data_IF_849262545247
#
_entry.id   IF_849262545247
#
_cell.length_a   1.000
_cell.length_b   1.000
_cell.length_c   1.000
_cell.angle_alpha   90.00
_cell.angle_beta   90.00
_cell.angle_gamma   90.00
#
_symmetry.space_group_name_H-M   'P 1'
#
loop_
_entity.id
_entity.type
_entity.pdbx_description
1 polymer ?
#
# COMPACT_ATOMS: atom_id res chain seq x y z
N UNK A 1 -13.78 -25.39 24.47
CA UNK A 1 -13.76 -23.78 25.17
C UNK A 1 -13.33 -22.77 24.42
N UNK A 2 -13.59 -21.57 24.97
CA UNK A 2 -13.45 -20.16 24.69
C UNK A 2 -11.91 -20.51 24.16
N UNK A 3 -11.36 -19.22 23.27
CA UNK A 3 -10.09 -19.03 23.26
C UNK A 3 -9.87 -17.65 23.16
N UNK A 4 -9.13 -16.84 23.93
CA UNK A 4 -8.96 -15.65 23.29
C UNK A 4 -8.25 -15.21 22.49
N UNK A 5 -8.26 -14.65 21.50
CA UNK A 5 -7.94 -13.60 20.32
C UNK A 5 -6.89 -12.50 21.07
N UNK A 6 -6.33 -12.13 20.16
CA UNK A 6 -6.03 -10.80 20.17
C UNK A 6 -5.42 -10.16 18.85
N UNK A 7 -5.68 -9.19 18.29
CA UNK A 7 -5.19 -8.35 17.20
C UNK A 7 -5.16 -7.08 16.98
N UNK A 8 -3.45 -6.57 16.65
CA UNK A 8 -3.33 -5.37 16.53
C UNK A 8 -4.52 -3.90 16.02
N UNK A 9 -4.76 -3.02 17.08
CA UNK A 9 -5.47 -1.81 16.62
C UNK A 9 -4.75 -0.78 16.64
N UNK A 10 -4.31 -0.07 15.76
CA UNK A 10 -3.88 1.27 16.01
C UNK A 10 -2.54 1.07 16.95
N UNK A 11 -2.42 1.34 18.11
CA UNK A 11 -0.69 1.34 18.94
C UNK A 11 -1.28 0.27 19.94
N UNK A 12 -2.48 0.14 20.12
CA UNK A 12 -2.77 -1.39 20.68
C UNK A 12 -3.47 -2.22 20.28
N UNK A 13 -4.09 -3.40 20.93
CA UNK A 13 -4.29 -4.61 20.55
C UNK A 13 -5.90 -4.41 21.10
N UNK A 14 -6.89 -5.00 20.12
CA UNK A 14 -8.08 -5.33 20.32
C UNK A 14 -8.71 -7.15 21.49
N UNK A 15 -9.03 -7.31 22.01
CA UNK A 15 -8.66 -8.46 22.66
C UNK A 15 -10.68 -9.36 22.55
N UNK A 16 -10.79 -9.93 22.22
CA UNK A 16 -11.82 -10.95 22.19
C UNK A 16 -11.89 -12.47 22.49
N UNK A 17 -13.09 -13.24 22.53
CA UNK A 17 -13.58 -14.23 23.33
C UNK A 17 -14.05 -15.10 21.85
N UNK A 18 -13.86 -16.37 21.41
CA UNK A 18 -14.37 -17.35 20.51
C UNK A 18 -14.11 -18.54 20.72
N UNK A 19 -15.22 -19.46 20.28
CA UNK A 19 -15.08 -21.11 20.64
C UNK A 19 -14.10 -21.54 19.62
N UNK A 20 -12.79 -22.02 20.44
CA UNK A 20 -12.15 -22.54 19.25
C UNK A 20 -12.29 -23.59 18.02
N UNK A 21 -13.21 -24.23 18.66
CA UNK A 21 -14.19 -25.14 17.49
C UNK A 21 -14.72 -24.55 16.06
N UNK A 22 -14.72 -22.76 16.45
CA UNK A 22 -14.80 -22.43 14.89
C UNK A 22 -13.66 -21.35 14.25
N UNK A 23 -13.04 -21.60 15.15
CA UNK A 23 -11.39 -21.13 14.53
C UNK A 23 -10.97 -22.05 13.57
N UNK A 24 -11.42 -21.45 12.60
CA UNK A 24 -10.70 -22.45 11.11
C UNK A 24 -9.52 -21.72 10.93
N UNK A 25 -8.65 -20.48 10.53
CA UNK A 25 -6.91 -20.77 10.73
C UNK A 25 -7.32 -18.60 11.31
N UNK A 26 -6.20 -18.53 11.59
CA UNK A 26 -5.49 -17.62 12.59
C UNK A 26 -4.47 -17.08 11.59
N UNK A 27 -4.26 -16.11 10.42
CA UNK A 27 -3.76 -15.90 9.39
C UNK A 27 -3.02 -14.51 9.52
N UNK A 28 -1.61 -14.16 9.61
CA UNK A 28 -0.70 -14.01 10.18
C UNK A 28 0.77 -13.72 8.98
N UNK A 29 1.08 -12.85 8.78
CA UNK A 29 2.68 -12.47 8.29
C UNK A 29 3.38 -13.83 9.27
N UNK A 30 4.55 -14.29 8.28
CA UNK A 30 5.06 -15.59 8.84
C UNK A 30 6.64 -14.51 9.74
N UNK A 31 6.64 -15.55 10.76
CA UNK A 31 7.63 -14.57 11.02
C UNK A 31 9.36 -15.42 10.85
N UNK A 32 10.19 -13.89 10.59
CA UNK A 32 11.58 -14.18 10.42
C UNK A 32 12.45 -13.90 10.74
N UNK A 33 13.51 -14.20 11.15
CA UNK A 33 14.47 -13.42 11.23
C UNK A 33 14.96 -12.37 10.41
N UNK A 34 14.92 -11.26 11.32
CA UNK A 34 15.59 -10.06 10.41
C UNK A 34 17.13 -10.36 10.36
N UNK A 35 17.58 -9.65 9.02
CA UNK A 35 19.53 -8.98 9.17
C UNK A 35 19.68 -8.98 10.60
N UNK A 36 20.70 -9.28 10.53
CA UNK A 36 21.98 -9.62 11.93
C UNK A 36 22.54 -7.91 11.90
N UNK A 37 22.65 -7.33 10.67
CA UNK A 37 23.46 -5.76 10.96
C UNK A 37 22.21 -5.44 9.29
N UNK A 38 22.12 -4.34 9.79
CA UNK A 38 20.96 -3.76 8.76
C UNK A 38 22.11 -2.45 7.80
N UNK A 39 22.84 -2.37 8.61
CA UNK A 39 24.15 -1.23 7.67
C UNK A 39 24.59 -2.32 6.65
N UNK A 40 25.19 -4.01 7.06
CA UNK A 40 25.77 -4.50 5.88
C UNK A 40 24.95 -4.81 5.09
N UNK A 41 23.60 -5.53 5.06
CA UNK A 41 22.78 -5.75 4.40
C UNK A 41 22.69 -4.68 3.45
N UNK A 42 22.21 -3.50 3.62
CA UNK A 42 21.71 -2.42 2.96
C UNK A 42 23.50 -2.27 2.06
N UNK A 43 24.45 -2.06 2.84
CA UNK A 43 25.52 -2.32 2.14
C UNK A 43 26.18 -3.03 0.57
N UNK A 44 25.76 -4.61 1.49
CA UNK A 44 26.32 -5.63 0.75
C UNK A 44 24.97 -5.33 -0.70
N UNK A 45 23.32 -4.96 -0.44
CA UNK A 45 22.93 -4.95 -1.05
C UNK A 45 23.09 -3.74 -2.26
N UNK A 46 23.72 -2.26 -2.45
CA UNK A 46 24.05 -1.22 -3.14
C UNK A 46 25.13 -1.83 -3.92
N UNK A 47 26.32 -2.69 -3.16
CA UNK A 47 27.25 -3.34 -3.88
C UNK A 47 27.11 -4.18 -5.32
N UNK A 48 25.83 -4.90 -4.70
CA UNK A 48 25.21 -6.00 -5.34
C UNK A 48 24.22 -5.81 -6.60
N UNK A 49 23.78 -4.91 -6.93
CA UNK A 49 23.04 -4.61 -7.72
C UNK A 49 22.18 -5.72 -8.85
N UNK A 50 20.87 -5.97 -8.67
CA UNK A 50 20.45 -7.00 -9.20
C UNK A 50 20.00 -6.52 -11.20
N UNK A 51 21.17 -6.73 -12.18
CA UNK A 51 20.24 -6.85 -13.47
C UNK A 51 20.76 -5.10 -13.32
N UNK A 52 21.08 -4.57 -12.71
CA UNK A 52 20.92 -3.00 -12.97
C UNK A 52 22.39 -2.27 -12.35
N UNK A 53 22.90 -0.67 -12.46
CA UNK A 53 24.36 -0.19 -12.44
C UNK A 53 24.35 -0.13 -10.87
N UNK A 54 25.53 -0.55 -10.19
CA UNK A 54 26.18 -0.17 -9.04
C UNK A 54 25.76 2.04 -8.89
N UNK A 55 25.98 2.41 -8.00
CA UNK A 55 26.19 3.44 -7.58
C UNK A 55 27.25 4.56 -8.56
N UNK A 56 28.38 3.44 -8.69
CA UNK A 56 29.66 3.79 -9.07
C UNK A 56 29.16 4.33 -10.46
N UNK A 57 28.56 3.16 -11.37
CA UNK A 57 28.38 3.12 -12.48
C UNK A 57 27.64 3.85 -13.06
N UNK A 58 26.74 4.90 -12.08
CA UNK A 58 25.71 5.72 -12.83
C UNK A 58 26.21 7.42 -12.86
N UNK A 59 27.79 7.37 -12.48
CA UNK A 59 28.38 8.02 -12.43
C UNK A 59 28.27 9.51 -11.83
N UNK A 60 27.73 9.65 -10.91
CA UNK A 60 26.91 11.03 -10.36
C UNK A 60 28.13 12.03 -9.82
N UNK A 61 29.54 12.19 -10.14
CA UNK A 61 29.85 13.19 -10.36
C UNK A 61 29.34 14.17 -11.51
N UNK A 62 28.97 15.65 -10.96
CA UNK A 62 28.83 16.59 -11.71
C UNK A 62 27.40 16.49 -12.18
N UNK A 63 26.61 15.78 -12.05
CA UNK A 63 24.79 15.14 -12.75
C UNK A 63 24.35 15.32 -11.15
N UNK A 64 22.63 15.59 -11.63
CA UNK A 64 21.80 16.07 -10.94
C UNK A 64 20.91 14.58 -10.94
N UNK A 65 20.84 14.45 -9.21
CA UNK A 65 20.49 12.64 -8.63
C UNK A 65 18.63 13.34 -8.12
N UNK A 66 17.78 12.76 -8.42
CA UNK A 66 16.59 12.50 -8.15
C UNK A 66 16.60 11.72 -6.83
N UNK A 67 15.61 11.15 -6.27
CA UNK A 67 15.56 10.00 -5.16
C UNK A 67 14.17 10.07 -4.92
N UNK A 68 13.06 9.50 -5.08
CA UNK A 68 11.89 9.18 -4.91
C UNK A 68 11.76 8.16 -3.23
N UNK A 69 11.12 8.93 -2.43
CA UNK A 69 11.42 7.79 -1.16
C UNK A 69 9.66 8.00 -0.94
N UNK A 70 8.95 7.16 -0.24
CA UNK A 70 7.41 6.85 0.17
C UNK A 70 7.00 8.05 1.76
N UNK A 71 5.90 8.45 1.59
CA UNK A 71 5.37 8.97 2.52
C UNK A 71 5.04 8.28 4.21
N UNK A 72 4.57 9.08 5.04
CA UNK A 72 4.40 8.62 6.69
C UNK A 72 3.20 7.18 6.32
N UNK A 73 2.84 7.34 5.34
CA UNK A 73 1.21 6.02 5.20
C UNK A 73 2.24 4.52 4.57
N UNK A 74 3.69 4.51 4.52
CA UNK A 74 4.56 3.52 4.37
C UNK A 74 5.18 2.94 5.73
N UNK A 75 5.84 1.72 5.70
CA UNK A 75 6.70 1.43 6.52
C UNK A 75 7.89 1.00 6.22
N UNK A 76 7.99 1.53 5.31
CA UNK A 76 9.33 1.71 4.49
C UNK A 76 10.43 2.50 5.63
N UNK A 77 11.98 1.37 6.39
CA UNK A 77 12.73 1.60 6.88
C UNK A 77 13.53 3.10 6.59
N UNK A 78 12.90 4.02 5.82
CA UNK A 78 13.41 5.06 4.75
C UNK A 78 14.93 5.71 5.85
N UNK A 79 14.48 5.66 7.08
CA UNK A 79 15.98 6.44 7.72
C UNK A 79 17.20 5.86 7.73
N UNK A 80 16.81 4.51 7.88
CA UNK A 80 17.81 3.34 7.56
C UNK A 80 18.78 3.05 6.65
N UNK A 81 18.45 3.39 5.22
CA UNK A 81 18.52 3.52 3.50
C UNK A 81 18.76 4.54 3.65
N UNK A 82 18.24 5.43 3.35
CA UNK A 82 18.52 6.65 2.41
C UNK A 82 19.58 7.34 3.04
N UNK A 83 20.03 7.40 4.17
CA UNK A 83 21.55 6.93 4.73
C UNK A 83 22.58 6.89 3.88
N UNK A 84 22.47 5.55 3.61
CA UNK A 84 23.26 4.84 2.85
C UNK A 84 23.79 4.90 1.78
N UNK A 85 22.69 5.02 0.73
CA UNK A 85 22.38 5.77 -0.65
C UNK A 85 23.02 6.84 -0.73
N UNK A 86 22.76 7.97 0.29
CA UNK A 86 23.18 9.29 -0.16
C UNK A 86 24.77 9.09 0.49
N UNK A 87 25.32 8.46 1.23
CA UNK A 87 27.06 8.01 1.38
C UNK A 87 27.56 8.09 0.41
N UNK A 88 26.49 6.65 -0.48
CA UNK A 88 27.92 5.91 -1.38
C UNK A 88 27.56 6.86 -2.88
N UNK A 89 26.49 7.78 -2.67
CA UNK A 89 26.44 8.49 -3.86
C UNK A 89 27.37 9.88 -3.59
N UNK A 90 27.82 10.00 -2.16
CA UNK A 90 28.90 11.51 -2.51
C UNK A 90 30.43 10.84 -2.49
N UNK A 91 30.53 9.18 -1.66
CA UNK A 91 31.48 8.61 -1.86
C UNK A 91 32.18 8.48 -3.44
N UNK A 92 30.91 8.59 -4.40
CA UNK A 92 31.02 8.39 -6.38
C UNK A 92 30.97 10.04 -6.64
N UNK A 93 31.00 10.71 -5.76
CA UNK A 93 31.35 12.42 -6.30
C UNK A 93 30.29 12.74 -6.49
N UNK A 94 29.01 12.64 -6.15
CA UNK A 94 28.08 13.38 -6.05
C UNK A 94 27.99 14.48 -5.37
N UNK A 95 27.67 16.04 -5.61
CA UNK A 95 27.31 17.10 -4.20
C UNK A 95 26.25 17.20 -3.74
N UNK A 96 25.70 17.03 -2.55
CA UNK A 96 24.74 17.38 -1.32
C UNK A 96 23.80 17.95 -2.06
N UNK A 97 24.23 19.44 -2.69
CA UNK A 97 23.63 20.45 -3.39
C UNK A 97 22.63 19.70 -4.78
N UNK A 98 23.45 18.91 -5.55
CA UNK A 98 22.72 18.27 -6.79
C UNK A 98 22.18 17.09 -6.60
N UNK A 99 21.77 16.85 -5.34
CA UNK A 99 20.75 15.41 -4.88
C UNK A 99 19.93 16.22 -4.07
N UNK A 100 18.55 16.06 -4.65
CA UNK A 100 16.87 16.22 -4.41
C UNK A 100 16.24 14.92 -4.37
N UNK A 101 15.82 14.90 -2.77
CA UNK A 101 14.72 14.09 -2.42
C UNK A 101 13.08 14.31 -2.76
N UNK A 102 12.38 13.50 -3.13
CA UNK A 102 10.84 13.91 -3.48
C UNK A 102 9.85 12.91 -2.74
N UNK A 103 9.17 13.76 -2.10
CA UNK A 103 8.78 12.62 -1.24
C UNK A 103 7.30 12.40 -2.53
N UNK A 104 7.23 10.77 -2.34
CA UNK A 104 5.75 10.04 -3.50
C UNK A 104 5.01 10.27 -2.85
N UNK A 105 4.06 11.29 -2.49
CA UNK A 105 2.74 11.11 -1.92
C UNK A 105 1.43 10.66 -2.93
N UNK A 106 1.81 10.29 -3.81
CA UNK A 106 0.41 9.78 -4.78
C UNK A 106 -0.39 11.47 -4.61
N UNK A 107 -2.12 10.82 -3.96
CA UNK A 107 -2.68 12.05 -3.78
C UNK A 107 -2.73 12.01 -2.44
N UNK A 108 -2.27 11.68 -1.12
CA UNK A 108 -1.89 12.02 0.02
C UNK A 108 -1.52 13.35 0.30
N UNK A 109 -2.21 13.87 1.37
CA UNK A 109 -1.57 15.24 2.27
C UNK A 109 -0.43 15.15 2.30
N UNK A 110 0.42 16.78 2.12
CA UNK A 110 1.87 16.67 2.77
C UNK A 110 2.06 16.54 3.89
N UNK A 111 3.63 16.19 3.79
CA UNK A 111 4.51 15.69 5.04
C UNK A 111 4.63 16.52 5.59
N UNK A 112 4.33 17.00 6.90
CA UNK A 112 4.83 18.34 8.04
C UNK A 112 6.28 18.20 8.18
N UNK A 113 6.69 19.24 8.34
CA UNK A 113 8.70 18.78 8.68
C UNK A 113 9.06 17.85 9.80
N UNK A 114 8.01 17.52 11.07
CA UNK A 114 7.98 17.06 11.84
C UNK A 114 7.82 15.59 11.05
N UNK A 115 7.19 14.98 10.61
CA UNK A 115 6.97 13.89 10.08
C UNK A 115 7.81 13.37 9.17
N UNK A 116 8.63 14.36 8.35
CA UNK A 116 9.73 14.37 7.42
C UNK A 116 10.51 13.90 8.02
N UNK A 117 11.24 14.24 9.26
CA UNK A 117 12.22 14.41 10.68
C UNK A 117 12.53 12.44 10.98
N UNK A 118 11.25 12.09 11.76
CA UNK A 118 10.46 10.94 11.96
C UNK A 118 10.87 10.01 11.14
N UNK A 119 10.18 10.16 9.57
CA UNK A 119 10.47 9.02 8.41
C UNK A 119 11.56 8.90 7.64
N UNK A 120 12.86 10.80 7.71
CA UNK A 120 13.65 10.08 7.28
C UNK A 120 15.32 10.41 7.87
N UNK A 121 15.02 10.56 8.85
CA UNK A 121 15.92 11.43 9.97
C UNK A 121 16.33 12.48 9.47
N UNK A 122 17.04 13.69 11.00
CA UNK A 122 16.88 15.01 10.87
C UNK A 122 18.18 15.23 10.40
N UNK A 123 18.80 15.05 10.10
CA UNK A 123 20.48 14.76 9.33
C UNK A 123 19.87 15.15 8.03
N UNK A 124 19.28 14.14 7.72
CA UNK A 124 19.03 14.07 6.09
C UNK A 124 17.99 15.29 5.43
N UNK A 125 16.73 15.66 6.24
CA UNK A 125 16.06 16.87 6.02
C UNK A 125 16.95 17.50 6.69
N UNK A 126 17.58 17.85 7.09
CA UNK A 126 18.43 19.41 7.26
C UNK A 126 19.63 19.69 6.26
N UNK A 127 20.24 18.71 5.91
CA UNK A 127 21.34 18.73 4.92
C UNK A 127 20.57 19.04 3.63
N UNK A 128 20.02 17.97 2.85
CA UNK A 128 19.25 18.07 1.97
C UNK A 128 18.02 18.66 1.74
N UNK A 129 18.17 18.94 -0.03
CA UNK A 129 16.40 19.14 -0.66
C UNK A 129 15.73 17.88 -0.02
N UNK A 130 14.39 18.37 0.39
CA UNK A 130 13.23 17.40 0.69
C UNK A 130 12.09 18.00 0.41
N UNK A 131 11.41 17.69 -0.53
CA UNK A 131 10.12 18.26 -1.14
C UNK A 131 8.75 17.36 -1.37
N UNK A 132 8.01 17.75 -1.28
CA UNK A 132 6.48 17.20 -1.19
C UNK A 132 6.33 17.39 -2.60
N UNK A 133 5.74 16.03 -3.15
CA UNK A 133 5.08 15.77 -4.46
C UNK A 133 3.75 16.69 -4.44
N UNK A 134 3.83 17.43 -5.26
CA UNK A 134 2.23 18.04 -6.17
C UNK A 134 1.49 17.36 -7.07
N UNK A 135 0.71 17.10 -7.04
CA UNK A 135 -0.10 16.32 -7.95
C UNK A 135 -1.14 16.80 -8.53
N UNK A 136 -1.89 17.66 -8.18
CA UNK A 136 -2.95 18.40 -8.41
C UNK A 136 -2.11 20.04 -9.37
N UNK A 137 -1.22 20.20 -8.94
CA UNK A 137 -0.80 21.11 -9.63
C UNK A 137 0.35 21.34 -10.62
N UNK A 138 -0.51 21.45 -11.88
CA UNK A 138 0.26 20.90 -13.32
C UNK A 138 1.41 21.78 -13.42
N UNK A 139 1.61 22.46 -13.14
CA UNK A 139 2.92 23.22 -13.73
C UNK A 139 3.66 22.62 -12.84
N UNK A 140 3.93 21.88 -11.50
CA UNK A 140 5.02 21.06 -11.18
C UNK A 140 5.16 19.90 -12.13
N UNK A 141 4.01 18.99 -12.86
CA UNK A 141 4.13 17.82 -14.18
C UNK A 141 4.80 18.32 -15.17
N UNK A 142 5.13 16.88 -15.88
CA UNK A 142 5.63 17.06 -17.25
C UNK A 142 4.93 16.31 -17.90
N UNK A 143 4.37 16.37 -19.09
CA UNK A 143 3.55 15.47 -20.24
C UNK A 143 4.26 14.44 -21.00
N UNK A 144 4.15 13.12 -20.79
CA UNK A 144 4.78 12.67 -22.11
C UNK A 144 4.37 11.88 -22.69
N UNK A 145 2.86 12.09 -22.97
CA UNK A 145 2.19 11.04 -24.07
C UNK A 145 1.23 10.39 -22.87
N UNK A 146 0.84 9.60 -24.05
CA UNK A 146 -0.28 8.28 -23.10
C UNK A 146 0.67 7.16 -23.33
N UNK A 147 0.28 5.80 -22.13
CA UNK A 147 0.45 4.52 -22.39
C UNK A 147 -0.83 3.72 -22.74
N UNK A 148 -0.75 2.40 -22.36
CA UNK A 148 -1.76 1.53 -22.87
C UNK A 148 -3.23 1.75 -21.87
N UNK A 149 -4.32 1.76 -22.95
CA UNK A 149 -5.86 2.03 -22.25
C UNK A 149 -5.71 3.63 -21.96
N UNK A 150 -5.30 4.06 -22.88
CA UNK A 150 -5.36 5.80 -23.25
C UNK A 150 -4.85 6.64 -21.73
N UNK A 151 -4.23 6.41 -20.80
CA UNK A 151 -3.67 6.84 -19.23
C UNK A 151 -2.85 7.72 -20.02
N UNK A 152 -3.07 8.68 -19.23
CA UNK A 152 -2.08 10.44 -19.83
C UNK A 152 -0.67 9.62 -18.60
N UNK A 153 0.65 10.16 -19.34
CA UNK A 153 1.58 10.03 -18.52
C UNK A 153 2.35 11.73 -18.24
N UNK A 154 1.38 12.21 -16.87
CA UNK A 154 1.65 13.25 -15.94
C UNK A 154 2.32 12.95 -15.12
N UNK A 155 3.86 13.25 -14.86
CA UNK A 155 4.92 13.18 -14.44
C UNK A 155 5.34 14.35 -13.42
N UNK A 156 5.83 14.38 -12.69
CA UNK A 156 6.98 15.24 -11.07
C UNK A 156 8.41 15.59 -12.40
N UNK A 157 7.90 16.69 -12.95
CA UNK A 157 9.16 17.30 -13.99
C UNK A 157 10.55 17.53 -13.12
N UNK A 158 10.52 17.56 -12.26
CA UNK A 158 12.07 17.83 -11.31
C UNK A 158 12.81 16.36 -11.20
N UNK A 159 11.51 15.42 -10.60
CA UNK A 159 11.87 14.14 -10.96
C UNK A 159 12.37 13.79 -12.21
N UNK A 160 12.14 13.74 -13.44
CA UNK A 160 11.62 13.66 -14.92
C UNK A 160 13.50 14.30 -15.42
N UNK A 161 13.73 15.53 -14.86
CA UNK A 161 15.05 15.95 -15.36
C UNK A 161 16.01 15.82 -14.56
N UNK A 162 16.08 15.19 -13.83
CA UNK A 162 17.33 14.51 -13.06
C UNK A 162 17.96 13.65 -13.93
N UNK A 163 19.58 13.73 -14.05
CA UNK A 163 20.51 13.03 -14.73
C UNK A 163 20.46 11.41 -14.03
N UNK A 164 20.19 11.66 -12.65
CA UNK A 164 20.05 9.98 -11.74
C UNK A 164 19.07 10.31 -11.29
N UNK A 165 18.21 9.29 -11.31
CA UNK A 165 16.85 8.87 -11.27
C UNK A 165 16.47 7.71 -10.15
N UNK A 166 16.25 7.73 -8.61
CA UNK A 166 16.91 6.46 -7.96
C UNK A 166 15.11 6.37 -7.63
N UNK A 167 14.86 5.20 -7.00
CA UNK A 167 13.71 4.52 -6.46
C UNK A 167 13.63 3.83 -5.09
N UNK A 168 12.79 4.38 -4.01
CA UNK A 168 13.00 3.52 -3.01
C UNK A 168 11.49 3.05 -2.03
N UNK A 169 11.23 1.58 -1.79
CA UNK A 169 10.20 1.28 -1.20
C UNK A 169 10.41 0.14 -0.38
N UNK A 170 9.27 -0.23 0.09
CA UNK A 170 9.16 -1.83 0.81
C UNK A 170 7.54 -2.45 0.04
N UNK A 171 8.52 -3.59 -0.46
CA UNK A 171 7.31 -5.11 -0.66
C UNK A 171 6.87 -5.68 0.22
N UNK A 172 5.51 -5.16 -0.06
CA UNK A 172 4.30 -6.05 0.84
C UNK A 172 3.06 -6.20 -0.65
N UNK A 173 1.94 -7.29 -0.08
CA UNK A 173 0.92 -7.31 -0.91
C UNK A 173 0.18 -5.96 -0.90
N UNK A 174 -0.44 -5.85 -2.24
CA UNK A 174 -1.14 -4.67 -2.58
C UNK A 174 -2.44 -4.62 -3.73
N UNK A 175 -3.60 -4.40 -2.97
CA UNK A 175 -5.09 -4.74 -3.91
C UNK A 175 -5.10 -4.55 -5.06
N UNK A 176 -4.62 -3.48 -5.35
CA UNK A 176 -4.34 -2.87 -6.86
C UNK A 176 -3.54 -3.39 -7.97
N UNK A 177 -2.07 -3.39 -6.97
CA UNK A 177 -1.14 -3.68 -8.08
C UNK A 177 -0.19 -5.04 -8.04
N UNK A 178 -1.41 -5.79 -6.71
CA UNK A 178 -0.41 -7.23 -6.70
C UNK A 178 0.37 -6.91 -6.09
N UNK A 179 1.69 -6.66 -5.87
CA UNK A 179 2.76 -6.14 -4.83
C UNK A 179 3.33 -4.38 -4.76
N UNK A 180 3.51 -3.73 -3.90
CA UNK A 180 4.03 -2.63 -3.57
C UNK A 180 5.32 -2.35 -4.13
N UNK A 181 5.97 -1.14 -4.23
CA UNK A 181 7.34 -0.67 -4.44
C UNK A 181 7.54 -0.86 -5.85
N UNK A 182 8.47 -0.99 -6.18
CA UNK A 182 9.27 -0.99 -7.96
C UNK A 182 8.76 0.41 -7.90
N UNK A 183 8.08 0.45 -9.29
CA UNK A 183 7.78 1.67 -10.24
C UNK A 183 6.64 2.28 -9.36
N UNK A 184 5.31 1.28 -8.75
CA UNK A 184 4.78 1.93 -7.76
C UNK A 184 4.99 3.66 -7.11
N UNK A 185 6.56 3.65 -7.09
CA UNK A 185 6.74 5.18 -5.82
C UNK A 185 6.52 6.24 -7.20
N UNK A 186 6.34 5.67 -8.62
CA UNK A 186 6.28 6.97 -9.68
C UNK A 186 4.27 6.75 -10.15
N UNK A 187 4.36 5.72 -10.23
CA UNK A 187 2.81 5.63 -10.22
C UNK A 187 1.98 4.93 -9.22
N UNK A 188 1.10 5.76 -8.68
CA UNK A 188 0.68 6.86 -8.31
C UNK A 188 1.61 7.81 -7.76
N UNK A 189 2.52 7.63 -7.09
CA UNK A 189 3.59 8.07 -5.71
C UNK A 189 3.84 9.91 -6.48
N UNK A 190 4.50 9.70 -7.71
CA UNK A 190 5.15 11.18 -8.67
C UNK A 190 3.99 11.40 -10.10
N UNK A 191 3.12 11.00 -9.99
CA UNK A 191 2.42 11.01 -10.84
C UNK A 191 0.73 11.95 -10.44
N UNK A 192 0.44 12.76 -11.53
CA UNK A 192 -0.33 13.33 -11.52
C UNK A 192 -1.78 13.02 -11.46
N UNK A 193 -2.59 13.84 -11.07
CA UNK A 193 -4.16 13.65 -10.48
C UNK A 193 -4.68 12.48 -12.14
N UNK A 194 -5.00 13.06 -12.89
CA UNK A 194 -5.34 12.21 -13.63
C UNK A 194 -4.89 11.55 -13.78
N UNK A 195 -3.47 11.36 -13.95
CA UNK A 195 -2.60 9.61 -14.46
C UNK A 195 -3.18 8.68 -13.25
N UNK A 196 -3.22 9.43 -11.97
CA UNK A 196 -3.92 8.26 -11.03
C UNK A 196 -4.98 7.82 -11.18
N UNK A 197 -6.17 8.46 -11.11
CA UNK A 197 -7.71 8.55 -11.23
C UNK A 197 -7.47 7.24 -12.56
N UNK A 198 -6.83 7.40 -13.49
CA UNK A 198 -7.47 6.54 -14.55
C UNK A 198 -6.41 5.47 -14.23
N UNK A 199 -5.40 5.30 -13.23
CA UNK A 199 -4.79 3.84 -12.60
C UNK A 199 -5.64 2.70 -12.14
N UNK A 200 -6.20 3.98 -11.81
CA UNK A 200 -6.94 3.10 -10.15
C UNK A 200 -8.63 2.88 -10.91
N UNK A 201 -8.94 3.66 -12.18
CA UNK A 201 -10.09 3.38 -13.19
C UNK A 201 -9.61 1.61 -13.52
N UNK A 202 -8.73 1.75 -14.09
CA UNK A 202 -8.31 0.96 -14.52
C UNK A 202 -8.17 -0.83 -13.45
N UNK A 203 -7.66 -0.25 -12.61
CA UNK A 203 -7.35 -1.44 -11.52
C UNK A 203 -9.05 -1.33 -11.09
N UNK A 204 -9.55 -1.06 -10.75
CA UNK A 204 -11.07 -1.28 -10.27
C UNK A 204 -11.61 -2.33 -11.81
N UNK A 205 -11.79 -1.85 -13.26
CA UNK A 205 -12.45 -2.90 -14.33
C UNK A 205 -11.74 -3.97 -14.44
N UNK A 206 -10.36 -4.09 -14.39
CA UNK A 206 -9.75 -5.50 -15.13
C UNK A 206 -9.36 -6.54 -13.44
N UNK A 207 -9.24 -5.88 -12.46
CA UNK A 207 -8.88 -6.74 -11.39
C UNK A 207 -9.08 -5.84 -9.89
N UNK A 208 -10.48 -5.81 -9.36
CA UNK A 208 -10.56 -5.23 -8.68
C UNK A 208 -10.51 -5.67 -6.92
N UNK A 209 -9.59 -7.23 -7.03
CA UNK A 209 -9.28 -7.56 -5.83
C UNK A 209 -7.63 -7.85 -6.59
N UNK A 210 -6.84 -7.69 -6.93
CA UNK A 210 -5.83 -7.69 -7.46
C UNK A 210 -4.36 -8.58 -6.59
N UNK A 211 -4.90 -8.31 -4.95
CA UNK A 211 -4.21 -8.83 -3.66
C UNK A 211 -3.24 -10.16 -3.98
N UNK A 212 -1.49 -9.86 -4.26
CA UNK A 212 -0.64 -11.10 -4.36
C UNK A 212 -0.66 -11.32 -5.22
N UNK A 213 -1.20 -10.82 -6.90
CA UNK A 213 -1.18 -11.05 -7.76
C UNK A 213 -0.10 -11.10 -8.53
N UNK A 214 0.87 -12.14 -8.91
CA UNK A 214 1.94 -11.55 -10.14
C UNK A 214 1.82 -10.95 -11.61
N UNK A 215 0.55 -11.26 -11.98
CA UNK A 215 0.56 -11.16 -13.33
C UNK A 215 -0.64 -10.12 -13.48
N UNK A 216 -0.96 -8.62 -12.52
CA UNK A 216 -1.27 -7.93 -12.42
C UNK A 216 -1.82 -6.98 -13.74
N UNK A 217 -2.66 -6.73 -14.47
CA UNK A 217 -2.89 -5.89 -15.41
C UNK A 217 -2.47 -4.38 -15.09
N UNK A 218 -2.97 -4.01 -13.75
CA UNK A 218 -2.28 -2.42 -13.19
C UNK A 218 -0.79 -2.33 -13.00
N UNK A 219 -0.20 -3.42 -12.99
CA UNK A 219 1.18 -3.51 -12.91
C UNK A 219 2.15 -3.33 -13.93
N UNK A 220 1.31 -4.33 -14.45
CA UNK A 220 2.04 -4.03 -15.98
C UNK A 220 1.73 -2.33 -16.73
N UNK A 221 0.82 -2.23 -16.17
CA UNK A 221 0.46 -0.50 -16.62
C UNK A 221 1.47 0.22 -15.94
N UNK A 222 1.38 0.14 -14.71
CA UNK A 222 2.48 0.83 -13.46
C UNK A 222 4.03 0.86 -14.39
N UNK A 223 4.19 -0.38 -14.63
CA UNK A 223 5.51 -0.67 -15.30
C UNK A 223 6.05 0.14 -16.48
N UNK A 224 5.17 0.00 -17.41
CA UNK A 224 5.19 0.43 -18.77
C UNK A 224 4.92 2.19 -18.42
N UNK A 225 4.62 2.88 -17.43
CA UNK A 225 4.82 4.35 -17.01
C UNK A 225 5.82 4.49 -16.48
N UNK A 226 6.32 3.67 -15.33
CA UNK A 226 8.07 3.50 -15.06
C UNK A 226 9.21 3.58 -16.64
N UNK A 227 8.81 2.53 -17.14
CA UNK A 227 9.79 2.82 -18.40
C UNK A 227 9.78 3.92 -19.56
N UNK A 228 8.80 4.50 -19.63
CA UNK A 228 8.44 5.57 -20.05
C UNK A 228 8.95 7.24 -19.65
N UNK A 229 8.99 6.96 -18.25
CA UNK A 229 9.94 8.43 -17.26
C UNK A 229 11.06 7.78 -17.05
N UNK A 230 11.39 7.16 -16.75
CA UNK A 230 12.75 5.89 -16.93
C UNK A 230 13.53 6.19 -14.98
N UNK A 231 13.94 4.89 -14.40
CA UNK A 231 14.28 4.57 -13.19
C UNK A 231 15.87 4.04 -13.71
N UNK A 232 16.46 4.71 -12.80
CA UNK A 232 18.38 4.11 -13.14
C UNK A 232 18.82 3.07 -12.11
N UNK A 233 18.27 3.50 -10.86
CA UNK A 233 18.27 2.59 -9.90
C UNK A 233 16.92 2.02 -8.59
N UNK A 234 17.28 1.16 -8.69
CA UNK A 234 16.05 0.72 -7.41
C UNK A 234 16.05 0.11 -6.08
N UNK A 235 16.01 0.67 -4.94
CA UNK A 235 16.30 -0.06 -4.07
C UNK A 235 15.43 -0.26 -2.52
N UNK A 236 14.91 -1.20 -2.84
CA UNK A 236 13.54 -1.95 -2.23
C UNK A 236 14.00 -2.64 -0.78
N UNK A 237 12.88 -2.83 0.35
CA UNK A 237 13.33 -3.59 1.95
C UNK A 237 12.23 -4.28 1.31
N UNK A 238 12.40 -5.32 2.14
CA UNK A 238 11.32 -6.55 2.52
C UNK A 238 12.02 -6.56 4.15
N UNK A 239 10.78 -6.41 5.19
CA UNK A 239 11.02 -6.03 6.59
C UNK A 239 9.86 -7.24 7.33
N UNK A 240 10.02 -7.46 8.42
CA UNK A 240 9.33 -8.15 9.42
C UNK A 240 8.18 -7.52 9.55
N UNK A 241 7.16 -8.03 10.22
CA UNK A 241 5.75 -7.33 10.96
C UNK A 241 6.30 -6.63 11.47
N UNK A 242 7.71 -6.84 12.45
CA UNK A 242 8.36 -5.41 13.80
C UNK A 242 8.44 -4.41 12.78
N UNK A 243 8.75 -4.37 11.70
CA UNK A 243 9.41 -3.44 10.93
C UNK A 243 11.09 -3.32 10.55
N UNK A 244 11.48 -4.82 10.70
CA UNK A 244 13.21 -4.65 10.89
C UNK A 244 13.68 -5.06 9.48
N UNK A 245 14.40 -4.75 9.03
CA UNK A 245 15.12 -4.94 7.48
C UNK A 245 15.67 -6.50 7.70
N UNK A 246 14.68 -7.53 7.07
CA UNK A 246 15.39 -8.92 6.63
C UNK A 246 16.02 -8.88 5.61
N UNK A 247 15.59 -8.18 4.52
CA UNK A 247 16.04 -7.80 2.73
C UNK A 247 16.44 -6.64 2.16
N UNK A 248 17.32 -6.45 1.47
CA UNK A 248 17.47 -5.55 0.47
C UNK A 248 17.61 -6.03 -0.72
N UNK A 249 17.16 -4.83 -1.89
CA UNK A 249 16.77 -5.67 -3.30
C UNK A 249 17.52 -3.92 -3.71
N UNK A 250 18.35 -4.46 -4.39
CA UNK A 250 18.92 -3.11 -5.25
C UNK A 250 19.00 -3.54 -7.08
N UNK A 251 18.65 -2.67 -7.49
CA UNK A 251 19.23 -3.23 -9.06
C UNK A 251 18.14 -2.34 -10.22
N UNK A 252 17.64 -2.98 -11.16
CA UNK A 252 16.81 -2.92 -11.91
C UNK A 252 15.79 -2.84 -11.30
N UNK A 253 14.74 -1.85 -11.93
CA UNK A 253 13.69 -1.68 -11.15
C UNK A 253 12.48 -3.02 -10.99
N UNK A 254 12.04 -3.35 -12.38
CA UNK A 254 11.31 -4.49 -12.58
C UNK A 254 11.99 -5.72 -11.82
N UNK A 255 13.32 -5.71 -12.56
CA UNK A 255 14.09 -7.46 -11.87
C UNK A 255 14.27 -7.67 -10.15
N UNK A 256 15.01 -6.50 -9.70
CA UNK A 256 14.86 -6.16 -7.85
C UNK A 256 13.97 -6.68 -7.71
N UNK A 257 12.75 -5.81 -8.23
CA UNK A 257 11.69 -5.73 -7.42
C UNK A 257 10.82 -7.43 -7.03
N UNK A 258 10.84 -8.19 -8.69
CA UNK A 258 9.91 -9.36 -8.82
C UNK A 258 11.16 -10.44 -8.10
N UNK A 259 12.52 -10.10 -7.80
CA UNK A 259 12.86 -11.06 -6.84
C UNK A 259 12.44 -10.67 -5.98
N UNK A 260 12.64 -9.43 -5.22
CA UNK A 260 11.75 -8.89 -4.06
C UNK A 260 10.71 -9.37 -3.44
N UNK A 261 9.88 -9.50 -4.55
CA UNK A 261 8.43 -10.20 -4.64
C UNK A 261 8.41 -11.73 -4.03
N UNK A 262 9.30 -12.72 -4.88
CA UNK A 262 9.58 -14.01 -4.74
C UNK A 262 9.85 -14.34 -3.23
N UNK A 263 10.73 -13.43 -2.48
CA UNK A 263 11.00 -13.89 -1.12
C UNK A 263 9.91 -13.43 -0.49
N UNK A 264 9.05 -11.75 -0.55
CA UNK A 264 8.21 -11.54 0.20
C UNK A 264 7.03 -12.23 -0.01
N UNK A 265 6.43 -13.25 -0.85
CA UNK A 265 5.26 -13.90 -0.51
C UNK A 265 5.93 -14.96 0.77
N UNK A 266 6.97 -15.51 1.28
CA UNK A 266 7.57 -16.07 2.38
C UNK A 266 6.77 -15.50 4.03
N UNK A 267 6.81 -14.65 3.63
CA UNK A 267 6.52 -13.71 4.96
C UNK A 267 5.06 -13.28 4.60
N UNK A 268 4.52 -12.72 3.59
CA UNK A 268 3.15 -12.19 3.24
C UNK A 268 2.14 -13.03 2.59
N UNK A 269 2.75 -14.14 2.17
CA UNK A 269 1.81 -15.02 1.20
C UNK A 269 1.54 -15.79 2.44
N UNK A 270 0.49 -16.15 3.36
CA UNK A 270 -0.22 -16.96 4.28
C UNK A 270 -0.99 -17.98 3.99
N UNK A 271 -0.61 -19.42 3.72
CA UNK A 271 -1.74 -20.50 3.75
C UNK A 271 -2.59 -20.46 4.62
N UNK A 272 -4.05 -20.09 3.91
CA UNK A 272 -5.33 -20.51 4.53
C UNK A 272 -5.82 -21.86 4.47
N UNK A 273 -6.56 -22.07 5.81
CA UNK A 273 -6.80 -23.62 5.11
C UNK A 273 -8.59 -23.63 5.20
N UNK A 274 -8.53 -23.04 4.06
CA UNK A 274 -10.26 -22.93 3.60
C UNK A 274 -10.76 -21.43 4.02
N UNK A 275 -12.06 -21.48 3.14
CA UNK A 275 -12.63 -20.17 3.13
C UNK A 275 -13.60 -20.44 4.48
N UNK A 276 -13.64 -19.39 4.73
CA UNK A 276 -14.61 -19.30 6.69
C UNK A 276 -16.36 -18.73 5.77
N UNK A 277 -16.98 -18.90 6.76
CA UNK A 277 -18.47 -18.27 6.98
C UNK A 277 -18.26 -16.56 6.95
N UNK A 278 -17.19 -16.50 8.21
CA UNK A 278 -16.97 -15.35 8.56
C UNK A 278 -15.47 -14.96 8.62
N UNK A 279 -15.04 -13.64 8.16
CA UNK A 279 -13.65 -13.35 8.31
C UNK A 279 -13.13 -12.41 9.46
N UNK A 280 -12.74 -12.68 10.16
CA UNK A 280 -12.48 -11.25 11.11
C UNK A 280 -11.42 -10.36 10.59
N UNK A 281 -10.99 -9.10 10.47
CA UNK A 281 -10.01 -8.43 9.97
C UNK A 281 -9.23 -7.37 10.72
N UNK A 282 -8.25 -7.01 10.98
CA UNK A 282 -7.56 -5.62 11.44
C UNK A 282 -7.09 -5.32 10.07
N UNK A 283 -7.05 -3.81 10.20
CA UNK A 283 -6.53 -3.23 9.27
C UNK A 283 -5.22 -2.67 9.39
N UNK A 284 -4.58 -2.76 10.35
CA UNK A 284 -2.82 -2.83 10.59
C UNK A 284 -2.20 -3.46 9.71
N UNK A 285 -0.88 -2.50 9.66
CA UNK A 285 -0.62 -1.09 10.26
C UNK A 285 -1.67 0.14 8.94
N UNK A 286 -2.33 -0.24 7.99
CA UNK A 286 -3.46 0.33 7.59
C UNK A 286 -4.26 1.23 8.08
N UNK A 287 -3.84 1.94 9.03
CA UNK A 287 -5.35 2.28 9.86
C UNK A 287 -5.45 3.75 10.16
N UNK A 288 -4.75 4.39 9.93
CA UNK A 288 -4.72 6.14 9.86
C UNK A 288 -6.37 6.45 9.43
N UNK A 289 -6.69 6.17 8.59
CA UNK A 289 -8.11 6.67 7.96
C UNK A 289 -8.89 5.25 7.37
N UNK A 290 -10.23 5.84 7.23
CA UNK A 290 -10.24 4.38 6.32
C UNK A 290 -10.45 4.08 4.99
N UNK A 291 -9.74 5.22 4.41
CA UNK A 291 -9.37 5.09 3.24
C UNK A 291 -7.90 4.33 2.73
N UNK A 292 -7.15 4.14 4.06
CA UNK A 292 -6.56 3.38 3.89
C UNK A 292 -6.81 1.74 4.93
N UNK A 293 -8.00 2.22 5.43
CA UNK A 293 -8.10 0.80 6.51
C UNK A 293 -8.63 0.27 5.42
N UNK A 294 -9.65 0.02 4.39
CA UNK A 294 -10.30 -0.63 3.46
C UNK A 294 -9.49 -1.95 2.99
N UNK A 295 -8.19 -1.87 3.25
CA UNK A 295 -7.00 -2.76 3.07
C UNK A 295 -7.13 -3.92 3.60
N UNK A 296 -8.08 -4.20 4.78
CA UNK A 296 -8.26 -5.08 5.24
C UNK A 296 -9.31 -5.91 4.91
N UNK A 297 -9.90 -5.36 3.70
CA UNK A 297 -11.04 -6.27 3.51
C UNK A 297 -10.22 -6.85 2.38
N UNK A 298 -9.76 -6.78 1.10
CA UNK A 298 -9.11 -7.37 0.03
C UNK A 298 -8.26 -8.69 0.43
N UNK A 299 -7.50 -8.79 1.30
CA UNK A 299 -7.35 -10.20 1.90
C UNK A 299 -8.67 -10.93 2.87
N UNK A 300 -9.22 -10.23 3.62
CA UNK A 300 -10.60 -10.67 4.05
C UNK A 300 -11.54 -11.55 2.42
N UNK A 301 -11.90 -10.47 1.73
CA UNK A 301 -12.75 -11.15 0.71
C UNK A 301 -12.09 -12.82 -0.01
N UNK A 302 -10.72 -12.51 0.33
CA UNK A 302 -10.11 -14.12 -0.09
C UNK A 302 -10.02 -14.93 0.27
N UNK A 303 -10.31 -14.56 2.09
CA UNK A 303 -10.45 -15.56 2.98
C UNK A 303 -11.99 -15.88 3.34
N UNK A 304 -13.07 -15.96 3.12
CA UNK A 304 -14.02 -15.61 2.88
C UNK A 304 -14.85 -16.03 2.02
N UNK A 305 -16.04 -17.28 2.01
CA UNK A 305 -17.10 -17.99 1.40
C UNK A 305 -17.84 -16.57 0.96
N UNK A 306 -18.14 -17.04 -0.31
CA UNK A 306 -19.74 -16.05 -1.45
C UNK A 306 -20.29 -15.48 -0.40
N UNK A 307 -21.21 -14.71 0.06
CA UNK A 307 -22.09 -14.45 0.66
C UNK A 307 -21.48 -14.09 2.09
N UNK A 308 -20.57 -14.92 2.48
CA UNK A 308 -20.16 -14.87 4.51
C UNK A 308 -20.02 -13.53 4.76
N UNK A 309 -19.85 -13.21 5.82
CA UNK A 309 -19.49 -11.95 6.82
C UNK A 309 -17.95 -11.61 6.21
N UNK A 310 -17.88 -10.26 6.43
CA UNK A 310 -16.62 -9.74 7.56
C UNK A 310 -16.41 -8.58 8.23
N UNK A 311 -16.03 -8.68 9.49
CA UNK A 311 -15.84 -8.33 10.41
C UNK A 311 -14.37 -7.70 10.22
N UNK A 312 -14.70 -6.04 9.81
CA UNK A 312 -13.42 -5.41 9.91
C UNK A 312 -13.10 -4.54 11.17
N UNK A 313 -11.55 -4.65 11.70
CA UNK A 313 -11.50 -4.05 12.97
C UNK A 313 -10.57 -3.06 12.51
N UNK A 314 -10.67 -1.93 12.91
CA UNK A 314 -10.19 -0.71 12.06
C UNK A 314 -9.78 0.51 13.08
N UNK A 315 -9.35 1.69 14.01
CA UNK A 315 -8.94 3.04 14.45
C UNK A 315 -9.56 3.90 13.50
N UNK A 316 -9.13 4.31 12.24
CA UNK A 316 -9.47 5.04 11.61
C UNK A 316 -9.45 6.49 12.51
N UNK A 317 -8.27 6.99 13.20
CA UNK A 317 -8.63 7.99 14.27
C UNK A 317 -8.91 9.38 12.94
N UNK A 318 -8.16 9.61 11.88
CA UNK A 318 -8.50 10.73 11.03
C UNK A 318 -10.00 10.51 10.62
N UNK A 319 -10.54 9.42 10.21
CA UNK A 319 -12.32 9.12 9.52
C UNK A 319 -12.10 8.94 8.56
N UNK A 320 -13.01 8.89 7.48
CA UNK A 320 -12.74 8.35 5.94
C UNK A 320 -11.92 8.52 5.31
N UNK A 321 -12.02 9.63 4.98
CA UNK A 321 -10.75 10.21 3.63
C UNK A 321 -10.65 11.89 3.88
N UNK A 322 -9.28 11.82 4.06
CA UNK A 322 -8.95 13.31 4.64
C UNK A 322 -8.98 14.26 3.27
N UNK A 323 -8.03 13.75 1.93
CA UNK A 323 -7.87 14.21 0.83
C UNK A 323 -8.89 14.22 0.05
N UNK A 324 -9.81 12.84 -0.36
CA UNK A 324 -10.81 12.54 -1.23
C UNK A 324 -11.93 12.24 -0.31
N UNK A 325 -12.78 13.87 0.36
CA UNK A 325 -13.46 13.74 0.77
C UNK A 325 -15.21 13.07 0.42
N UNK A 326 -15.39 13.39 -0.96
CA UNK A 326 -16.26 13.10 -2.05
C UNK A 326 -16.54 11.74 -2.16
N UNK A 327 -15.32 10.74 -1.67
CA UNK A 327 -15.28 9.06 -1.47
C UNK A 327 -16.56 8.58 -1.27
N UNK A 328 -17.09 9.16 0.45
CA UNK A 328 -18.00 8.80 0.71
C UNK A 328 -19.43 8.48 0.19
N UNK A 329 -19.49 9.46 -0.57
CA UNK A 329 -20.65 9.58 -1.47
C UNK A 329 -20.90 8.58 -2.79
N UNK A 330 -19.64 8.06 -3.11
CA UNK A 330 -19.77 6.81 -3.99
C UNK A 330 -19.90 5.92 -3.43
N UNK A 331 -19.15 5.59 -2.10
CA UNK A 331 -19.61 4.41 -1.08
C UNK A 331 -21.36 3.87 -0.72
N UNK A 332 -22.02 5.05 -1.08
CA UNK A 332 -22.97 4.50 -0.99
C UNK A 332 -23.90 3.50 -2.26
N UNK A 333 -23.03 3.89 -3.29
CA UNK A 333 -23.55 3.30 -4.73
C UNK A 333 -23.36 1.28 -4.78
N UNK A 334 -23.91 0.83 -5.89
CA UNK A 334 -22.79 -0.95 -5.73
C UNK A 334 -22.01 -0.35 -7.04
N UNK A 335 -21.06 -1.65 -7.33
CA UNK A 335 -20.39 -1.53 -8.28
C UNK A 335 -20.76 -1.42 -9.59
N UNK A 336 -21.80 -1.36 -10.22
CA UNK A 336 -22.76 -0.79 -11.25
C UNK A 336 -23.27 -0.41 -11.51
N UNK A 337 -23.51 0.44 -10.52
CA UNK A 337 -24.02 2.22 -10.62
C UNK A 337 -22.70 3.36 -11.01
N UNK A 338 -21.75 2.37 -9.92
CA UNK A 338 -20.60 3.59 -10.15
C UNK A 338 -19.52 3.30 -11.55
N UNK A 339 -19.49 1.72 -12.30
CA UNK A 339 -19.69 2.01 -13.46
C UNK A 339 -20.12 3.03 -14.62
N UNK A 340 -21.26 3.11 -14.00
CA UNK A 340 -22.43 3.92 -15.07
C UNK A 340 -22.04 4.93 -15.13
N UNK A 341 -22.03 5.31 -13.87
CA UNK A 341 -21.57 7.30 -13.28
C UNK A 341 -20.03 7.57 -14.10
N UNK A 342 -19.14 6.45 -14.12
CA UNK A 342 -17.87 6.69 -15.26
C UNK A 342 -18.16 6.51 -16.33
N UNK A 343 -19.07 5.87 -16.85
CA UNK A 343 -19.81 5.97 -18.28
C UNK A 343 -20.24 6.73 -19.10
N UNK A 344 -21.38 7.89 -18.25
CA UNK A 344 -21.69 8.96 -18.07
C UNK A 344 -20.93 10.18 -17.93
N UNK A 345 -19.62 10.33 -17.58
CA UNK A 345 -18.78 10.86 -16.99
C UNK A 345 -19.74 12.05 -16.21
N UNK A 346 -20.05 11.31 -15.04
CA UNK A 346 -20.80 11.99 -13.43
C UNK A 346 -19.98 12.50 -12.81
N UNK A 347 -18.03 12.15 -12.89
CA UNK A 347 -17.48 12.00 -12.02
C UNK A 347 -16.45 13.12 -11.91
N UNK A 348 -16.84 13.40 -10.55
CA UNK A 348 -15.45 14.70 -9.94
C UNK A 348 -14.61 14.11 -9.63
N UNK A 349 -14.26 13.25 -9.12
CA UNK A 349 -12.87 12.46 -8.65
C UNK A 349 -12.69 11.00 -9.29
N UNK A 350 -12.08 11.20 -10.13
CA UNK A 350 -11.67 9.86 -10.69
C UNK A 350 -10.60 8.62 -9.81
N UNK A 351 -9.79 9.16 -8.58
CA UNK A 351 -9.33 8.90 -7.21
C UNK A 351 -10.39 7.72 -6.67
N UNK A 352 -11.32 8.89 -6.11
CA UNK A 352 -12.18 8.59 -5.17
C UNK A 352 -13.18 7.13 -6.01
N UNK A 353 -13.69 7.58 -7.02
CA UNK A 353 -14.24 6.51 -8.03
C UNK A 353 -13.42 4.89 -8.03
N UNK A 354 -13.10 5.19 -8.32
CA UNK A 354 -11.57 3.80 -8.33
C UNK A 354 -11.29 3.26 -7.45
N UNK A 355 -11.29 3.64 -6.54
CA UNK A 355 -10.86 2.59 -5.03
C UNK A 355 -12.62 2.57 -4.21
N UNK A 356 -13.65 3.43 -4.74
CA UNK A 356 -15.14 2.91 -4.71
C UNK A 356 -15.49 1.69 -5.35
N UNK A 357 -15.10 1.77 -6.18
CA UNK A 357 -15.75 0.35 -7.20
C UNK A 357 -14.41 -0.58 -6.78
N UNK A 358 -13.11 -0.32 -6.27
CA UNK A 358 -13.18 -1.85 -5.89
C UNK A 358 -13.57 -2.13 -4.31
N UNK A 359 -13.62 -1.29 -3.90
CA UNK A 359 -14.30 -1.50 -2.46
C UNK A 359 -16.04 -1.57 -2.26
N UNK A 360 -16.65 -1.40 -3.13
CA UNK A 360 -17.78 -2.01 -3.64
C UNK A 360 -18.06 -3.46 -4.19
N UNK A 361 -16.57 -3.52 -5.00
CA UNK A 361 -16.81 -4.78 -5.11
C UNK A 361 -16.83 -6.24 -4.58
N UNK A 362 -16.36 -5.96 -3.10
CA UNK A 362 -16.08 -6.67 -1.89
C UNK A 362 -17.55 -6.25 -1.12
N UNK A 363 -18.06 -4.92 -0.99
CA UNK A 363 -19.30 -5.13 0.16
C UNK A 363 -20.53 -5.49 -0.66
N UNK A 364 -21.04 -5.36 -2.27
CA UNK A 364 -21.70 -6.13 -2.90
C UNK A 364 -21.79 -8.12 -2.78
N UNK A 365 -20.55 -8.11 -2.46
CA UNK A 365 -20.46 -9.91 -2.20
C UNK A 365 -20.21 -10.01 -0.72
N UNK A 366 -20.23 -9.22 0.24
CA UNK A 366 -20.35 -9.85 1.50
C UNK A 366 -20.96 -8.70 2.73
N UNK A 367 -21.70 -9.06 3.45
CA UNK A 367 -22.02 -8.11 4.78
C UNK A 367 -20.97 -7.75 5.13
N UNK A 368 -20.60 -6.18 5.43
CA UNK A 368 -19.62 -5.44 6.20
C UNK A 368 -19.88 -5.60 7.94
N UNK A 369 -19.10 -5.88 8.91
CA UNK A 369 -19.81 -5.21 9.90
C UNK A 369 -18.19 -4.75 9.91
N UNK A 370 -18.53 -3.55 10.89
CA UNK A 370 -17.37 -2.68 11.39
C UNK A 370 -17.14 -2.24 12.92
N UNK A 371 -16.07 -2.52 13.20
CA UNK A 371 -15.51 -2.41 15.02
C UNK A 371 -14.36 -0.96 15.12
N UNK A 372 -14.93 -0.02 14.93
CA UNK A 372 -14.03 0.92 15.07
C UNK A 372 -14.42 2.57 15.68
N UNK A 373 -13.63 2.75 16.38
CA UNK A 373 -13.57 4.34 17.32
C UNK A 373 -13.62 5.61 16.34
N UNK A 374 -12.96 5.55 15.04
CA UNK A 374 -12.81 6.74 14.63
C UNK A 374 -14.01 7.20 13.75
N UNK A 375 -14.70 6.01 13.11
CA UNK A 375 -16.10 5.90 12.26
C UNK A 375 -17.17 6.52 13.16
N UNK A 376 -17.75 7.71 13.15
CA UNK A 376 -19.45 7.59 13.40
C UNK A 376 -20.43 6.22 13.18
N UNK A 377 -21.09 6.38 13.66
CA UNK A 377 -22.50 5.07 13.09
C UNK A 377 -23.16 5.58 11.96
N UNK A 378 -23.57 6.80 12.04
CA UNK A 378 -24.10 7.32 10.63
C UNK A 378 -23.03 7.43 9.49
N UNK A 379 -21.56 7.38 9.20
CA UNK A 379 -20.51 7.73 8.74
C UNK A 379 -20.48 5.34 8.13
N UNK A 380 -20.44 4.65 8.88
CA UNK A 380 -20.56 3.93 8.85
C UNK A 380 -21.78 3.15 8.13
N UNK A 381 -22.87 3.65 8.58
CA UNK A 381 -23.98 3.51 7.24
C UNK A 381 -24.38 4.04 5.83
N UNK A 382 -23.52 4.82 5.84
CA UNK A 382 -23.28 5.93 4.70
C UNK A 382 -22.37 4.78 3.51
N UNK A 383 -20.92 4.20 4.55
CA UNK A 383 -20.43 3.51 3.89
C UNK A 383 -21.00 2.32 3.46
N UNK A 384 -21.88 1.66 3.80
CA UNK A 384 -22.81 0.39 3.70
C UNK A 384 -22.18 -0.74 4.79
N UNK A 385 -21.57 -0.17 5.47
CA UNK A 385 -21.27 -1.11 7.15
C UNK A 385 -22.03 -0.80 7.71
N UNK A 386 -22.38 -2.07 8.66
CA UNK A 386 -23.10 -2.18 10.15
C UNK A 386 -22.52 -2.28 11.34
N UNK A 387 -21.85 -1.12 12.03
CA UNK A 387 -21.29 -0.70 13.06
C UNK A 387 -21.51 -1.33 14.19
N UNK A 388 -20.12 -1.61 14.78
CA UNK A 388 -19.95 -2.53 16.38
C UNK A 388 -19.33 -1.85 17.16
N UNK A 389 -20.00 -2.13 18.55
CA UNK A 389 -17.93 -1.63 19.20
C UNK A 389 -17.24 -2.55 19.32
N UNK A 390 -17.44 -3.58 19.81
CA UNK A 390 -16.88 -4.63 19.96
C UNK A 390 -16.95 -5.75 18.91
N UNK A 391 -15.94 -6.61 18.76
CA UNK A 391 -15.93 -7.82 17.82
C UNK A 391 -16.81 -8.90 18.00
N UNK A 392 -17.13 -9.01 19.35
CA UNK A 392 -17.82 -10.06 20.18
C UNK A 392 -19.48 -9.71 19.79
N UNK A 393 -20.08 -8.17 19.59
CA UNK A 393 -20.98 -7.91 19.18
C UNK A 393 -21.72 -8.46 17.73
N UNK A 394 -20.56 -8.13 16.42
CA UNK A 394 -20.39 -8.05 15.72
C UNK A 394 -20.10 -9.65 15.02
N UNK A 395 -19.58 -10.78 15.86
CA UNK A 395 -19.46 -11.81 15.50
C UNK A 395 -20.94 -12.46 16.17
N UNK A 396 -21.47 -12.20 16.96
CA UNK A 396 -22.58 -12.58 17.12
C UNK A 396 -23.95 -12.20 16.70
N UNK A 397 -23.86 -11.03 16.21
CA UNK A 397 -24.55 -10.48 14.67
C UNK A 397 -24.69 -11.66 13.42
N UNK A 398 -23.10 -12.01 12.68
CA UNK A 398 -23.14 -12.66 11.90
C UNK A 398 -23.29 -13.92 12.23
N UNK A 399 -22.82 -14.65 13.60
CA UNK A 399 -23.41 -16.10 13.84
C UNK A 399 -24.86 -16.46 14.08
N UNK A 400 -26.18 -15.35 14.40
CA UNK A 400 -27.04 -15.46 14.57
C UNK A 400 -27.55 -15.87 12.35
N UNK A 401 -26.61 -15.28 11.69
CA UNK A 401 -26.82 -15.37 10.14
C UNK A 401 -26.63 -16.80 9.24
N UNK A 402 -25.32 -17.26 9.92
CA UNK A 402 -24.41 -18.23 9.73
C UNK A 402 -24.31 -19.58 10.47
N UNK A 403 -25.03 -19.32 11.68
CA UNK A 403 -25.14 -20.62 12.55
C UNK A 403 -24.38 -20.54 13.34
N UNK A 404 -24.27 -20.76 14.85
CA UNK A 404 -23.84 -21.43 15.54
C UNK A 404 -22.36 -22.10 15.52
N UNK A 405 -22.29 -23.20 14.32
CA UNK A 405 -20.94 -23.64 14.43
C UNK A 405 -20.03 -23.15 13.30
N UNK A 406 -20.65 -21.87 12.31
CA UNK A 406 -19.59 -21.08 10.98
C UNK A 406 -18.62 -21.12 11.55
N UNK A 407 -17.66 -21.45 10.62
CA UNK A 407 -16.32 -21.33 10.75
C UNK A 407 -15.27 -19.73 10.71
N UNK A 408 -14.58 -19.34 11.37
CA UNK A 408 -13.86 -18.16 11.27
C UNK A 408 -12.53 -18.15 11.06
N UNK A 409 -12.30 -17.39 9.84
CA UNK A 409 -10.84 -16.64 9.89
C UNK A 409 -10.37 -15.59 10.32
N UNK A 410 -9.62 -15.45 11.05
CA UNK A 410 -8.73 -14.47 11.70
C UNK A 410 -7.55 -13.81 11.02
N UNK A 411 -7.59 -12.61 10.45
CA UNK A 411 -6.67 -12.12 9.80
C UNK A 411 -5.60 -10.75 10.79
N UNK A 412 -4.69 -10.97 11.13
CA UNK A 412 -4.47 -10.38 12.91
C UNK A 412 -3.32 -8.80 11.75
N UNK A 413 -3.16 -8.90 10.69
CA UNK A 413 -2.45 -7.86 9.56
C UNK A 413 -3.00 -7.84 8.20
N UNK A 414 -4.51 -7.67 8.65
CA UNK A 414 -5.11 -7.49 6.84
C UNK A 414 -4.58 -6.18 6.12
N UNK A 415 -3.84 -5.50 6.34
CA UNK A 415 -3.50 -4.43 5.65
C UNK A 415 -2.40 -5.14 4.90
N UNK A 416 -1.56 -5.94 5.32
CA UNK A 416 -0.47 -6.24 4.86
C UNK A 416 -0.24 -8.09 4.24
N UNK A 417 -1.03 -8.37 4.56
CA UNK A 417 -1.42 -10.37 4.60
C UNK A 417 -1.68 -10.70 3.19
N UNK A 418 -1.43 -11.37 2.89
CA UNK A 418 -1.98 -12.58 1.10
C UNK A 418 -2.07 -13.57 1.65
N UNK A 419 -3.89 -13.67 1.63
CA UNK A 419 -4.10 -15.12 2.33
C UNK A 419 -3.87 -16.13 0.95
N UNK A 420 -3.44 -17.35 0.87
CA UNK A 420 -3.62 -17.92 -0.27
C UNK A 420 -4.18 -19.49 0.29
N UNK A 421 -5.56 -19.29 -0.30
CA UNK A 421 -6.13 -20.47 0.07
C UNK A 421 -5.83 -21.49 -1.08
N UNK A 422 -6.04 -22.66 -0.41
CA UNK A 422 -5.94 -24.30 -1.46
C UNK A 422 -6.77 -24.57 -2.04
#
# INVERSE_FOLDING_TARGET
>A
MGVQIKIPYGKGEVEFDIDDRRVLGVITPAEIQPAIDYSLEIERSLKNPIEGPTVEDLSPRGKTVAIAVDDLTRVTPTHLILPKILDSLEKAGAKRRDIKIIIALGTHREMTAQEMREKYGATVVEEYEVVNHTFDDESNLEYLGKIAGDVPVWINKEYLKADIRIVTGNIIPHFNAGWAAGAKILLPGLAGEETVGRMHVHSSLTTPNGLGMDENPTRQLIDAFAEKVGIHLLVNTVITRNREIVRVYTGHFMKAHRQGVEFAKRIYGVKAPGLAEISISSSYPADIEFWQGQKALFPADLATKPGGGIIEVTPCPEGISVMHPKWIDYLHCNTEELKRMYERGEVEDLVALGLAMNYTSIKDKHPICLVSEGISYRDAEKIGCQKFRRVEEALEYLTERYGSDSKVNILTHGGETYPIVS
#
